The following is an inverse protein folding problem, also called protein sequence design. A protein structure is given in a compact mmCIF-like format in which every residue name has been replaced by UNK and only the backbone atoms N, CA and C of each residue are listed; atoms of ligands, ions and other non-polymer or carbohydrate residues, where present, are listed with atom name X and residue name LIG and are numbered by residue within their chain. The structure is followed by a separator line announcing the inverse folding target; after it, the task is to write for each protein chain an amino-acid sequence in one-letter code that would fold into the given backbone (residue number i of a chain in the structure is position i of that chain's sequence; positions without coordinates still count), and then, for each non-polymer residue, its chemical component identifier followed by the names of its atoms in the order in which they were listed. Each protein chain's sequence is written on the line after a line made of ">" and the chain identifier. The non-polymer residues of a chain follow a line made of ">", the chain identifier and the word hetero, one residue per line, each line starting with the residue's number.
data_IF_205230077502
#
_entry.id   IF_205230077502
#
_cell.length_a   1.000
_cell.length_b   1.000
_cell.length_c   1.000
_cell.angle_alpha   90.00
_cell.angle_beta   90.00
_cell.angle_gamma   90.00
#
_symmetry.space_group_name_H-M   'P 1'
#
loop_
_entity.id
_entity.type
_entity.pdbx_description
1 polymer ?
#
# COMPACT_ATOMS: atom_id res chain seq x y z
N UNK A 1 -21.94 3.77 -0.44
CA UNK A 1 -20.67 2.87 0.10
C UNK A 1 -21.22 1.44 -1.03
N UNK A 2 -22.26 0.95 -1.60
CA UNK A 2 -21.89 -0.17 -2.54
C UNK A 2 -21.41 0.39 -4.06
N UNK A 3 -21.07 1.81 -4.56
CA UNK A 3 -20.22 1.84 -5.26
C UNK A 3 -18.84 1.81 -5.08
N UNK A 4 -18.52 2.01 -3.39
CA UNK A 4 -16.78 1.85 -3.17
C UNK A 4 -16.36 0.69 -3.10
N UNK A 5 -17.81 -0.57 -2.59
CA UNK A 5 -17.13 -1.66 -2.78
C UNK A 5 -17.24 -2.30 -4.42
N UNK A 6 -18.04 -2.01 -5.03
CA UNK A 6 -17.58 -1.78 -6.59
C UNK A 6 -16.54 -1.77 -7.56
N UNK A 7 -15.68 -0.40 -6.68
CA UNK A 7 -14.67 0.18 -7.04
C UNK A 7 -13.38 -0.68 -6.59
N UNK A 8 -13.66 -1.27 -5.31
CA UNK A 8 -12.20 -1.88 -4.79
C UNK A 8 -12.38 -3.74 -5.42
N UNK A 9 -13.60 -3.97 -5.54
CA UNK A 9 -13.98 -5.11 -6.50
C UNK A 9 -12.96 -4.76 -7.94
N UNK A 10 -13.75 -4.05 -8.35
CA UNK A 10 -13.17 -4.12 -9.43
C UNK A 10 -11.50 -3.98 -10.04
N UNK A 11 -11.18 -2.77 -9.08
CA UNK A 11 -9.45 -2.72 -8.63
C UNK A 11 -8.90 -4.33 -8.12
N UNK A 12 -9.22 -4.70 -7.14
CA UNK A 12 -8.66 -5.89 -6.74
C UNK A 12 -8.54 -7.24 -7.80
N UNK A 13 -10.26 -8.28 -7.94
CA UNK A 13 -10.30 -8.81 -8.53
C UNK A 13 -10.30 -9.15 -9.99
N UNK A 14 -10.79 -7.29 -10.05
CA UNK A 14 -10.64 -7.08 -12.03
C UNK A 14 -9.40 -7.00 -12.62
N UNK A 15 -8.55 -6.27 -11.84
CA UNK A 15 -7.01 -5.80 -11.81
C UNK A 15 -6.46 -7.49 -12.10
N UNK A 16 -6.41 -8.33 -10.98
CA UNK A 16 -5.77 -9.59 -11.25
C UNK A 16 -6.47 -10.27 -12.26
N UNK A 17 -7.43 -10.39 -12.75
CA UNK A 17 -8.38 -11.03 -13.74
C UNK A 17 -7.84 -10.42 -15.35
N UNK A 18 -7.82 -8.99 -15.23
CA UNK A 18 -6.60 -8.20 -16.58
C UNK A 18 -5.33 -8.74 -16.34
N UNK A 19 -4.70 -8.96 -15.30
CA UNK A 19 -3.09 -9.10 -15.63
C UNK A 19 -2.53 -10.32 -15.67
N UNK A 20 -3.85 -11.81 -15.36
CA UNK A 20 -3.61 -12.75 -16.05
C UNK A 20 -4.28 -12.81 -17.20
N UNK A 21 -5.12 -12.21 -18.08
CA UNK A 21 -5.71 -12.00 -19.23
C UNK A 21 -4.66 -11.42 -20.43
N UNK A 22 -3.92 -10.48 -19.82
CA UNK A 22 -2.60 -10.24 -20.30
C UNK A 22 -1.11 -11.04 -20.11
N UNK A 23 -1.61 -11.99 -19.29
CA UNK A 23 -0.40 -12.96 -19.57
C UNK A 23 0.98 -12.15 -18.49
N UNK A 24 0.27 -11.24 -17.73
CA UNK A 24 1.38 -10.95 -16.96
C UNK A 24 1.64 -11.33 -15.72
N UNK A 25 2.98 -11.99 -15.56
CA UNK A 25 3.40 -13.00 -14.32
C UNK A 25 4.02 -11.91 -13.16
N UNK A 26 3.70 -12.19 -11.77
CA UNK A 26 4.32 -11.41 -11.08
C UNK A 26 4.58 -12.09 -9.84
N UNK A 27 6.04 -11.53 -9.13
CA UNK A 27 5.75 -12.43 -8.08
C UNK A 27 5.85 -12.00 -6.66
N UNK A 28 5.51 -10.62 -6.39
CA UNK A 28 5.33 -9.59 -5.89
C UNK A 28 4.04 -9.00 -6.16
N UNK A 29 3.35 -9.20 -4.76
CA UNK A 29 1.84 -7.93 -5.09
C UNK A 29 1.98 -6.79 -3.86
N UNK A 30 1.71 -5.76 -4.40
CA UNK A 30 1.67 -4.85 -3.67
C UNK A 30 0.26 -3.93 -3.17
N UNK A 31 -0.45 -3.95 -1.99
CA UNK A 31 -1.60 -3.42 -1.54
C UNK A 31 -1.20 -1.97 -1.18
N UNK A 32 -1.66 -0.90 -1.80
CA UNK A 32 -1.28 0.36 -1.19
C UNK A 32 -2.80 0.79 -0.98
N UNK A 33 -2.99 0.83 0.49
CA UNK A 33 -4.04 0.63 1.26
C UNK A 33 -5.20 -0.28 1.39
N UNK A 34 -5.69 -0.01 1.93
CA UNK A 34 -6.97 -1.77 2.15
C UNK A 34 -7.92 -1.50 1.08
N UNK A 35 -8.07 -0.63 0.30
CA UNK A 35 -9.21 -0.75 -0.99
C UNK A 35 -8.21 -1.35 -1.90
N UNK A 36 -6.95 -1.96 -1.91
CA UNK A 36 -6.65 -2.80 -3.05
C UNK A 36 -6.76 -4.43 -2.51
N UNK A 37 -7.15 -4.74 -1.28
CA UNK A 37 -7.11 -5.72 -0.40
C UNK A 37 -7.62 -6.78 -1.42
N UNK A 38 -8.47 -6.21 -2.15
CA UNK A 38 -9.41 -8.28 -2.94
C UNK A 38 -8.52 -8.69 -3.63
N UNK A 39 -7.40 -8.01 -3.79
CA UNK A 39 -6.24 -9.07 -4.86
C UNK A 39 -6.25 -10.29 -4.26
N UNK A 40 -6.18 -10.33 -3.50
CA UNK A 40 -5.89 -11.33 -2.82
C UNK A 40 -6.79 -12.45 -2.48
N UNK A 41 -8.27 -12.12 -2.77
CA UNK A 41 -9.23 -12.94 -3.31
C UNK A 41 -9.23 -13.49 -4.53
N UNK A 42 -8.85 -12.88 -5.99
CA UNK A 42 -8.54 -13.60 -7.16
C UNK A 42 -7.21 -14.44 -6.77
N UNK A 43 -6.48 -14.17 -6.62
CA UNK A 43 -5.58 -14.93 -5.81
C UNK A 43 -5.30 -15.82 -4.94
N UNK A 44 -6.34 -16.44 -4.34
CA UNK A 44 -6.51 -17.66 -3.78
C UNK A 44 -7.65 -18.42 -5.00
N UNK A 45 -8.55 -17.60 -5.47
CA UNK A 45 -9.00 -18.41 -6.33
C UNK A 45 -8.31 -19.20 -7.07
N UNK A 46 -7.10 -18.15 -7.87
CA UNK A 46 -6.36 -18.72 -8.65
C UNK A 46 -5.81 -19.83 -8.41
N UNK A 47 -5.11 -20.22 -7.53
CA UNK A 47 -4.64 -21.51 -6.60
C UNK A 47 -4.97 -22.35 -6.52
N UNK A 48 -6.31 -22.20 -6.06
CA UNK A 48 -7.23 -23.59 -5.54
C UNK A 48 -7.68 -23.86 -7.21
N UNK A 49 -8.17 -22.79 -8.26
CA UNK A 49 -8.30 -23.66 -9.32
C UNK A 49 -7.52 -24.43 -9.89
N UNK A 50 -5.76 -23.99 -9.60
CA UNK A 50 -4.79 -24.67 -10.15
C UNK A 50 -4.34 -26.25 -9.15
N UNK A 51 -5.12 -26.63 -8.24
CA UNK A 51 -5.29 -27.69 -7.44
C UNK A 51 -4.75 -27.34 -5.96
N UNK A 52 -4.40 -26.31 -5.75
CA UNK A 52 -3.84 -25.92 -4.20
C UNK A 52 -5.02 -26.24 -3.42
N UNK A 53 -4.86 -26.88 -1.71
CA UNK A 53 -6.00 -26.32 -0.92
C UNK A 53 -5.53 -24.85 -0.38
N UNK A 54 -6.63 -24.49 0.25
CA UNK A 54 -7.06 -23.31 0.76
C UNK A 54 -5.74 -22.87 1.76
N UNK A 55 -5.41 -23.87 2.43
CA UNK A 55 -4.27 -23.15 3.36
C UNK A 55 -2.91 -22.69 2.47
N UNK A 56 -2.58 -23.70 1.62
CA UNK A 56 -1.37 -23.52 0.93
C UNK A 56 -1.55 -22.57 0.05
N UNK A 57 -2.91 -22.29 -0.57
CA UNK A 57 -2.96 -20.66 -1.77
C UNK A 57 -2.80 -19.98 -0.77
N UNK A 58 -2.84 -19.64 0.76
CA UNK A 58 -3.07 -18.92 1.55
C UNK A 58 -1.80 -18.41 1.65
N UNK A 59 -0.64 -19.59 2.32
CA UNK A 59 0.77 -19.16 2.56
C UNK A 59 1.60 -18.41 1.37
N UNK A 60 1.07 -18.68 0.00
CA UNK A 60 1.19 -18.61 -1.16
C UNK A 60 1.35 -16.92 -1.53
N UNK A 61 -0.46 -16.18 -1.01
CA UNK A 61 -0.82 -15.21 -1.36
C UNK A 61 -0.08 -14.71 0.03
N UNK A 62 -0.04 -14.37 1.24
CA UNK A 62 0.60 -13.86 1.96
C UNK A 62 2.22 -14.00 1.84
N UNK A 63 3.05 -14.57 1.92
CA UNK A 63 4.23 -14.49 1.39
C UNK A 63 4.70 -13.70 -0.11
N UNK A 64 3.94 -13.55 -0.78
CA UNK A 64 3.67 -12.57 -2.07
C UNK A 64 3.25 -11.59 -1.85
N UNK A 65 2.73 -11.29 -0.85
CA UNK A 65 1.69 -9.74 -0.81
C UNK A 65 2.40 -8.86 0.65
N UNK A 66 2.45 -7.47 -0.07
CA UNK A 66 2.85 -6.51 1.01
C UNK A 66 1.74 -5.43 0.74
N UNK A 67 1.40 -5.06 2.14
CA UNK A 67 0.23 -3.73 2.77
C UNK A 67 1.23 -2.44 2.88
N UNK A 68 0.83 -1.91 2.24
CA UNK A 68 1.51 -0.19 2.86
C UNK A 68 -0.29 0.38 3.86
N UNK A 69 -0.18 0.92 4.67
CA UNK A 69 -0.94 1.80 4.80
C UNK A 69 -0.46 3.01 4.95
N UNK A 70 -1.29 3.85 4.57
CA UNK A 70 -1.37 5.52 4.67
C UNK A 70 -2.32 6.44 5.74
N UNK A 71 -3.25 5.77 6.03
CA UNK A 71 -4.44 6.55 7.12
C UNK A 71 -3.96 6.18 8.46
N UNK A 72 -3.61 6.84 9.12
CA UNK A 72 -3.46 6.97 10.66
C UNK A 72 -4.64 6.76 11.90
N UNK A 73 -5.50 6.36 11.47
CA UNK A 73 -6.78 6.25 12.09
C UNK A 73 -7.54 5.14 11.67
N UNK A 74 -8.30 4.62 12.55
CA UNK A 74 -9.30 3.44 11.89
C UNK A 74 -10.35 3.84 11.19
N UNK A 75 -11.12 5.28 11.57
CA UNK A 75 -12.00 5.95 10.97
C UNK A 75 -12.28 6.12 9.53
N UNK A 76 -10.65 6.09 8.75
CA UNK A 76 -10.76 6.43 7.68
C UNK A 76 -10.27 5.40 6.70
N UNK A 77 -10.63 3.82 7.25
CA UNK A 77 -10.71 2.39 6.50
C UNK A 77 -11.67 2.13 6.51
N UNK A 78 -11.43 1.44 4.66
CA UNK A 78 -12.93 0.86 4.42
C UNK A 78 -13.39 -0.28 5.12
N UNK A 79 -14.79 -0.22 5.63
CA UNK A 79 -15.27 -1.21 6.44
C UNK A 79 -16.67 -1.63 5.38
N UNK A 80 -17.03 -2.84 5.05
CA UNK A 80 -18.35 -3.01 4.37
C UNK A 80 -19.08 -4.17 5.17
N UNK A 81 -20.58 -3.87 5.25
CA UNK A 81 -21.56 -4.45 5.80
C UNK A 81 -21.47 -5.99 5.42
N UNK A 82 -21.54 -6.93 6.28
CA UNK A 82 -22.13 -8.49 5.41
C UNK A 82 -22.54 -8.47 4.47
N UNK A 83 -24.21 -8.16 4.69
CA UNK A 83 -24.87 -8.43 3.11
C UNK A 83 -24.23 -7.82 1.66
N UNK A 84 -23.72 -6.57 1.91
CA UNK A 84 -22.87 -5.75 0.48
C UNK A 84 -21.91 -7.12 0.51
N UNK A 85 -20.91 -7.17 0.91
CA UNK A 85 -19.64 -8.32 0.66
C UNK A 85 -20.51 -9.29 0.01
N UNK A 86 -21.51 -9.71 0.66
CA UNK A 86 -21.74 -11.07 0.25
C UNK A 86 -22.38 -11.39 -0.62
N UNK A 87 -23.02 -9.69 -1.39
CA UNK A 87 -23.78 -9.72 -2.94
C UNK A 87 -22.33 -10.10 -3.77
N UNK A 88 -21.52 -9.97 -4.07
CA UNK A 88 -20.16 -10.13 -4.87
C UNK A 88 -18.82 -10.54 -4.28
N UNK A 89 -18.59 -11.35 -3.27
CA UNK A 89 -18.03 -12.28 -2.80
C UNK A 89 -18.29 -13.62 -2.72
N UNK A 90 -19.33 -13.69 -2.14
CA UNK A 90 -20.29 -15.45 -1.94
C UNK A 90 -19.91 -16.03 -3.01
N UNK A 91 -19.90 -16.07 -4.57
CA UNK A 91 -20.23 -16.73 -5.52
C UNK A 91 -18.79 -17.52 -5.56
N UNK A 92 -17.43 -16.13 -5.35
CA UNK A 92 -16.04 -16.20 -5.55
C UNK A 92 -15.67 -17.61 -4.62
N UNK A 93 -16.10 -17.03 -3.35
CA UNK A 93 -15.65 -17.72 -1.73
C UNK A 93 -16.17 -19.03 -2.01
N UNK A 94 -17.38 -19.34 -2.81
CA UNK A 94 -18.02 -20.57 -2.91
C UNK A 94 -16.88 -21.61 -3.83
N UNK A 95 -16.40 -20.85 -4.60
CA UNK A 95 -15.32 -21.76 -5.56
C UNK A 95 -13.93 -22.14 -4.56
N UNK A 96 -13.93 -21.01 -4.03
CA UNK A 96 -12.02 -21.08 -3.13
C UNK A 96 -12.31 -22.50 -2.13
N UNK A 97 -13.57 -22.28 -1.90
CA UNK A 97 -14.19 -23.55 -0.64
C UNK A 97 -13.80 -23.49 0.25
N UNK A 98 -14.08 -23.00 1.15
CA UNK A 98 -13.90 -22.18 2.46
C UNK A 98 -15.58 -21.81 2.62
N UNK A 99 -15.75 -22.12 3.69
CA UNK A 99 -17.23 -21.72 4.66
C UNK A 99 -17.05 -19.76 4.58
N UNK A 100 -18.58 -19.74 4.17
CA UNK A 100 -18.42 -18.12 4.26
C UNK A 100 -18.18 -17.11 5.49
N UNK A 101 -18.24 -17.64 6.65
CA UNK A 101 -17.80 -17.22 7.89
C UNK A 101 -16.36 -17.00 8.06
N UNK A 102 -15.90 -18.21 7.78
CA UNK A 102 -14.16 -18.36 7.32
C UNK A 102 -13.93 -17.24 6.72
N UNK A 103 -14.32 -16.58 5.50
CA UNK A 103 -13.82 -15.66 4.81
C UNK A 103 -14.35 -14.49 5.37
N UNK A 104 -15.10 -14.06 6.42
CA UNK A 104 -15.63 -12.88 7.23
C UNK A 104 -14.98 -12.47 8.44
N UNK A 105 -14.52 -13.47 8.93
CA UNK A 105 -13.46 -13.71 10.47
C UNK A 105 -11.92 -13.13 9.85
N UNK A 106 -11.37 -13.13 8.52
CA UNK A 106 -9.92 -13.01 8.05
C UNK A 106 -10.34 -11.66 7.66
N UNK A 107 -11.56 -10.60 7.76
CA UNK A 107 -11.89 -9.35 7.65
C UNK A 107 -12.11 -8.88 9.19
N UNK A 108 -12.12 -9.54 10.49
CA UNK A 108 -12.80 -9.00 11.48
C UNK A 108 -11.71 -9.24 12.26
N UNK A 109 -11.43 -7.83 13.27
CA UNK A 109 -10.49 -8.17 14.43
C UNK A 109 -10.69 -9.10 15.79
N UNK A 110 -12.12 -9.37 15.88
CA UNK A 110 -12.29 -10.11 16.48
C UNK A 110 -13.34 -11.44 15.60
N UNK A 111 -12.38 -12.84 15.01
CA UNK A 111 -13.05 -13.76 14.49
C UNK A 111 -14.38 -14.07 15.26
N UNK A 112 -15.31 -14.24 14.58
CA UNK A 112 -16.81 -14.57 14.87
C UNK A 112 -17.48 -13.64 15.58
N UNK A 113 -17.32 -13.16 15.81
CA UNK A 113 -18.01 -11.70 15.70
C UNK A 113 -19.21 -11.06 14.45
N UNK A 114 -20.02 -10.38 15.28
CA UNK A 114 -20.57 -9.39 14.18
C UNK A 114 -20.02 -8.46 13.15
N UNK A 115 -19.14 -8.30 13.70
CA UNK A 115 -18.06 -6.99 13.02
C UNK A 115 -18.00 -6.62 11.24
N UNK A 116 -18.47 -5.59 11.20
CA UNK A 116 -17.93 -5.46 9.45
C UNK A 116 -17.00 -5.58 9.11
N UNK A 117 -16.80 -6.00 7.98
CA UNK A 117 -15.69 -6.66 7.21
C UNK A 117 -14.66 -5.35 6.95
N UNK A 118 -13.60 -5.22 7.66
CA UNK A 118 -12.17 -4.44 7.25
C UNK A 118 -11.52 -4.96 6.73
N UNK A 119 -11.48 -3.91 5.30
CA UNK A 119 -10.19 -4.12 4.46
C UNK A 119 -9.18 -4.13 4.96
N UNK A 120 -8.49 -3.21 5.62
CA UNK A 120 -7.19 -3.37 6.56
C UNK A 120 -7.01 -4.28 7.08
N UNK A 121 -8.25 -5.08 7.78
CA UNK A 121 -7.56 -6.48 8.68
C UNK A 121 -7.56 -7.75 7.59
N UNK A 122 -7.91 -7.24 6.51
CA UNK A 122 -8.16 -8.51 5.61
C UNK A 122 -6.80 -8.27 4.82
N UNK A 123 -6.46 -6.98 4.54
CA UNK A 123 -4.97 -7.28 4.38
C UNK A 123 -4.15 -7.61 4.96
N UNK A 124 -4.09 -7.19 6.34
CA UNK A 124 -3.15 -7.98 7.26
C UNK A 124 -2.81 -9.31 6.94
N UNK A 125 -4.40 -9.88 7.15
CA UNK A 125 -4.41 -11.46 6.94
C UNK A 125 -4.05 -12.16 6.11
N UNK A 126 -3.65 -11.21 4.83
CA UNK A 126 -3.69 -11.61 3.41
C UNK A 126 -1.78 -11.18 3.08
N UNK A 127 -1.61 -10.71 3.76
CA UNK A 127 -0.07 -10.34 3.45
C UNK A 127 1.15 -10.64 4.54
N UNK A 128 2.20 -10.51 3.78
CA UNK A 128 3.45 -11.39 4.80
C UNK A 128 3.94 -10.43 5.58
N UNK A 129 4.21 -8.68 5.11
CA UNK A 129 4.69 -7.60 5.12
C UNK A 129 3.58 -6.29 5.28
N UNK A 130 3.59 -5.68 6.08
CA UNK A 130 3.32 -4.35 6.23
C UNK A 130 4.18 -3.22 6.95
N UNK A 131 3.30 -1.60 6.10
CA UNK A 131 4.33 -0.96 6.75
C UNK A 131 3.62 0.42 6.35
N UNK A 132 4.02 1.55 7.52
CA UNK A 132 3.63 2.45 7.40
C UNK A 132 4.51 3.41 6.21
N UNK A 133 4.40 4.80 6.28
CA UNK A 133 4.60 5.81 5.27
C UNK A 133 5.75 6.45 5.96
N UNK A 134 6.07 6.71 6.78
CA UNK A 134 7.38 7.26 7.97
C UNK A 134 7.79 6.64 8.87
N UNK A 135 8.79 6.67 9.78
CA UNK A 135 9.05 6.15 10.84
C UNK A 135 8.41 6.09 11.94
N UNK A 136 8.10 7.42 12.50
CA UNK A 136 6.43 8.02 13.23
C UNK A 136 5.44 6.92 12.83
N UNK A 137 4.72 7.14 11.75
CA UNK A 137 3.78 6.44 10.99
C UNK A 137 3.75 5.05 11.18
N UNK A 138 5.01 4.38 10.92
CA UNK A 138 4.96 2.92 11.45
C UNK A 138 4.66 2.63 13.17
N UNK A 139 5.28 3.58 13.76
CA UNK A 139 4.96 3.22 15.32
C UNK A 139 3.39 3.84 15.60
N UNK A 140 2.59 4.35 14.73
CA UNK A 140 0.88 4.27 14.86
C UNK A 140 0.44 3.63 14.83
N UNK A 141 0.61 2.76 13.50
CA UNK A 141 0.34 1.85 12.78
C UNK A 141 0.29 0.75 13.64
N UNK A 142 1.67 0.50 14.30
CA UNK A 142 1.34 -0.71 15.21
C UNK A 142 0.52 -0.55 16.32
N UNK A 143 0.37 0.72 16.71
CA UNK A 143 -0.41 0.70 17.61
C UNK A 143 -1.88 0.47 17.60
N UNK A 144 -2.46 1.07 16.30
CA UNK A 144 -3.79 1.15 15.26
C UNK A 144 -4.25 -0.36 15.07
N UNK A 145 -3.38 -1.44 14.69
CA UNK A 145 -2.89 -2.60 14.78
C UNK A 145 -3.14 -3.57 15.52
N UNK A 146 -3.07 -3.07 16.87
CA UNK A 146 -2.85 -3.80 18.20
C UNK A 146 -3.88 -5.25 18.07
N UNK A 147 -5.21 -4.84 17.63
CA UNK A 147 -6.23 -5.21 18.18
C UNK A 147 -6.54 -6.47 17.56
N UNK A 148 -5.66 -6.63 15.92
CA UNK A 148 -5.37 -7.85 15.36
C UNK A 148 -4.71 -9.17 15.93
N UNK A 149 -3.63 -8.54 16.58
CA UNK A 149 -2.94 -9.67 17.30
C UNK A 149 -3.11 -9.60 18.76
N UNK A 150 -4.34 -9.73 18.99
CA UNK A 150 -4.21 -10.31 20.53
C UNK A 150 -3.17 -11.00 21.12
N UNK A 151 -3.13 -10.64 22.37
CA UNK A 151 -1.47 -10.99 23.02
C UNK A 151 -0.01 -10.24 22.93
N UNK A 152 0.21 -9.86 21.63
CA UNK A 152 1.26 -9.01 21.59
C UNK A 152 1.22 -7.82 21.98
N UNK A 153 2.12 -7.27 22.37
CA UNK A 153 2.40 -5.48 22.38
C UNK A 153 2.84 -4.84 20.80
N UNK A 154 2.58 -3.84 21.08
CA UNK A 154 2.57 -3.01 19.44
C UNK A 154 4.03 -3.36 18.44
N UNK A 155 4.38 -2.97 19.77
CA UNK A 155 6.31 -3.61 19.48
C UNK A 155 6.81 -4.46 19.25
N UNK A 156 5.96 -5.57 19.42
CA UNK A 156 6.64 -7.13 18.66
C UNK A 156 5.70 -7.37 17.18
N UNK A 157 4.82 -6.16 16.91
CA UNK A 157 3.91 -6.45 15.58
C UNK A 157 5.41 -6.05 14.49
N UNK A 158 5.16 -7.01 12.97
CA UNK A 158 6.06 -6.86 11.75
C UNK A 158 5.37 -5.66 11.13
N UNK A 159 4.42 -4.75 11.65
CA UNK A 159 4.76 -3.57 11.09
C UNK A 159 5.74 -2.63 10.86
N UNK A 160 6.16 -2.64 9.92
CA UNK A 160 7.27 -1.95 9.77
C UNK A 160 6.84 -0.03 9.12
N UNK A 161 8.17 0.22 8.73
CA UNK A 161 7.82 1.77 7.71
C UNK A 161 8.67 1.82 6.33
N UNK A 162 8.04 2.45 5.56
CA UNK A 162 9.13 2.73 4.37
C UNK A 162 8.85 4.24 3.95
N UNK A 163 9.97 5.30 4.37
CA UNK A 163 9.60 6.46 4.00
C UNK A 163 9.20 6.90 3.37
N UNK A 164 8.09 7.44 2.51
CA UNK A 164 7.56 7.97 0.94
C UNK A 164 8.47 9.20 0.69
N UNK A 165 9.24 9.01 -0.60
CA UNK A 165 10.00 9.96 -1.95
C UNK A 165 8.99 10.61 -3.00
N UNK A 166 9.20 11.73 -3.67
CA UNK A 166 9.10 11.80 -4.68
C UNK A 166 10.40 11.79 -5.83
N UNK A 167 9.99 11.57 -6.84
CA UNK A 167 10.57 11.79 -7.80
C UNK A 167 11.01 13.14 -8.00
N UNK A 168 12.14 13.39 -7.90
CA UNK A 168 12.63 15.00 -8.09
C UNK A 168 13.05 15.46 -9.27
N UNK A 169 13.17 14.37 -10.53
CA UNK A 169 13.22 15.01 -12.20
C UNK A 169 11.53 15.42 -12.27
N UNK A 170 10.84 14.68 -11.87
CA UNK A 170 9.46 14.81 -11.94
C UNK A 170 9.00 16.27 -11.39
N UNK A 171 9.07 16.53 -10.09
CA UNK A 171 8.81 17.38 -8.96
C UNK A 171 9.93 18.47 -8.92
N UNK A 172 10.96 18.83 -9.52
CA UNK A 172 11.74 20.06 -9.99
C UNK A 172 11.31 20.55 -10.97
N UNK A 173 11.22 22.08 -11.19
CA UNK A 173 11.78 22.63 -12.61
C UNK A 173 12.66 22.49 -13.33
N UNK A 174 12.92 22.76 -14.64
CA UNK A 174 13.76 23.04 -14.94
C UNK A 174 15.02 23.29 -14.85
N UNK A 175 14.46 25.20 -14.23
CA UNK A 175 15.51 25.70 -13.62
C UNK A 175 16.15 25.59 -12.26
N UNK A 176 15.65 24.38 -11.66
CA UNK A 176 16.27 23.90 -10.64
C UNK A 176 16.99 22.77 -10.57
N UNK A 177 16.82 21.77 -11.91
CA UNK A 177 17.05 20.77 -12.60
C UNK A 177 18.61 21.47 -12.50
N UNK A 178 18.65 22.23 -13.61
CA UNK A 178 19.79 23.56 -14.13
C UNK A 178 20.83 23.54 -12.44
N UNK A 179 19.64 24.08 -11.82
CA UNK A 179 20.80 24.48 -10.36
C UNK A 179 21.09 23.30 -10.03
N UNK A 180 20.57 22.50 -9.74
CA UNK A 180 21.30 21.18 -8.97
C UNK A 180 22.39 20.31 -9.79
N UNK A 181 22.46 20.50 -11.21
CA UNK A 181 23.59 20.09 -11.76
C UNK A 181 24.56 20.96 -12.04
N UNK A 182 24.39 22.26 -11.95
CA UNK A 182 25.35 23.63 -11.71
C UNK A 182 26.00 23.26 -10.06
N UNK A 183 24.97 23.08 -9.27
CA UNK A 183 26.38 22.87 -7.71
C UNK A 183 26.51 21.88 -7.50
N UNK A 184 25.86 20.59 -7.81
CA UNK A 184 25.57 19.05 -7.31
C UNK A 184 26.65 18.42 -8.32
N UNK A 185 26.93 18.71 -9.23
CA UNK A 185 27.39 18.13 -10.27
C UNK A 185 26.27 16.99 -11.64
N UNK A 186 27.54 16.82 -12.77
CA UNK A 186 26.56 16.18 -13.91
C UNK A 186 25.94 14.85 -13.39
N UNK A 187 26.23 14.36 -12.39
CA UNK A 187 25.55 12.68 -12.09
C UNK A 187 25.12 12.46 -10.68
N UNK A 188 24.63 14.08 -10.46
CA UNK A 188 23.43 14.06 -9.00
C UNK A 188 22.21 13.31 -9.46
N UNK A 189 21.41 13.41 -10.58
CA UNK A 189 20.54 12.43 -11.00
C UNK A 189 20.80 11.02 -11.23
N UNK A 190 21.94 10.55 -11.31
CA UNK A 190 22.61 9.36 -10.83
C UNK A 190 22.63 8.79 -9.72
N UNK A 191 22.62 9.42 -8.35
CA UNK A 191 22.86 9.15 -6.91
C UNK A 191 22.38 10.07 -6.21
N UNK A 192 20.97 10.04 -6.54
CA UNK A 192 19.80 11.16 -5.43
C UNK A 192 20.11 10.85 -4.16
N UNK A 193 20.39 10.16 -3.80
CA UNK A 193 20.55 9.03 -2.44
C UNK A 193 21.95 9.76 -1.58
N UNK A 194 22.79 9.63 -2.44
CA UNK A 194 24.15 10.53 -1.72
C UNK A 194 24.17 11.72 -0.79
N UNK A 195 24.02 11.74 0.06
CA UNK A 195 23.99 12.72 1.20
C UNK A 195 25.15 13.67 1.11
N UNK A 196 26.26 13.24 0.42
CA UNK A 196 27.86 13.88 0.19
C UNK A 196 27.50 14.80 -1.06
N UNK A 197 27.04 14.38 -1.81
CA UNK A 197 26.38 15.18 -2.91
C UNK A 197 25.19 16.40 -2.51
N UNK A 198 24.35 16.18 -1.76
CA UNK A 198 23.58 17.15 -0.86
C UNK A 198 24.37 18.58 -0.28
N UNK A 199 25.50 18.06 0.57
CA UNK A 199 25.67 18.86 1.33
C UNK A 199 26.30 19.98 0.36
N UNK A 200 26.87 20.07 -0.51
CA UNK A 200 27.27 20.78 -1.87
C UNK A 200 26.23 21.92 -1.34
N UNK A 201 25.02 21.44 -1.06
CA UNK A 201 24.51 23.18 -0.83
C UNK A 201 24.51 24.01 -0.23
N UNK A 202 25.39 23.60 1.24
CA UNK A 202 26.31 24.72 1.98
C UNK A 202 26.99 25.82 1.57
N UNK A 203 27.60 25.03 -0.16
CA UNK A 203 29.02 26.05 -0.34
C UNK A 203 28.32 26.75 -1.44
N UNK A 204 27.32 26.72 -1.67
CA UNK A 204 26.06 28.23 -2.43
C UNK A 204 25.43 29.36 -1.72
N UNK A 205 25.88 30.33 -2.15
CA UNK A 205 26.17 31.82 -1.53
C UNK A 205 24.28 31.73 -1.43
N UNK A 206 23.80 32.57 -0.46
CA UNK A 206 22.31 33.09 0.23
C UNK A 206 21.82 33.40 -0.93
N UNK A 207 22.54 34.38 -1.54
CA UNK A 207 21.90 35.68 -3.05
C UNK A 207 21.66 34.37 -4.19
N UNK A 208 22.45 33.33 -4.54
CA UNK A 208 22.03 32.58 -5.70
C UNK A 208 20.85 32.05 -5.54
N UNK A 209 20.93 31.26 -3.98
CA UNK A 209 19.30 30.85 -3.93
C UNK A 209 18.35 32.00 -3.73
N UNK A 210 19.07 32.49 -3.41
CA UNK A 210 17.39 33.88 -2.96
C UNK A 210 16.82 34.20 -4.57
N UNK A 211 18.00 34.42 -5.28
CA UNK A 211 17.49 34.73 -7.05
C UNK A 211 16.52 33.71 -7.78
N UNK A 212 17.50 32.38 -7.32
CA UNK A 212 16.45 31.34 -8.16
C UNK A 212 15.02 31.27 -7.85
N UNK A 213 14.95 30.98 -5.85
CA UNK A 213 13.59 31.24 -5.39
C UNK A 213 12.44 32.58 -6.16
N UNK A 214 13.03 34.14 -6.29
CA UNK A 214 12.76 35.11 -6.82
C UNK A 214 12.39 34.85 -8.65
N UNK A 215 12.71 33.72 -9.17
CA UNK A 215 12.29 33.43 -10.55
C UNK A 215 11.80 32.69 -10.45
N UNK A 216 11.35 31.23 -9.81
CA UNK A 216 10.46 30.63 -9.49
C UNK A 216 9.03 31.62 -9.05
N UNK A 217 9.27 32.60 -7.93
CA UNK A 217 7.93 33.33 -7.81
C UNK A 217 7.35 33.73 -8.87
N UNK A 218 8.22 34.30 -9.75
CA UNK A 218 8.14 35.67 -10.91
C UNK A 218 6.93 34.42 -12.33
N UNK A 219 7.73 33.23 -11.92
CA UNK A 219 6.98 32.17 -12.87
C UNK A 219 6.05 31.74 -12.63
N UNK A 220 5.24 31.74 -11.41
CA UNK A 220 3.87 31.44 -10.81
C UNK A 220 2.96 32.23 -11.11
N UNK A 221 3.55 33.54 -10.96
CA UNK A 221 2.58 34.62 -10.89
C UNK A 221 2.23 35.11 -12.57
N UNK A 222 3.38 35.05 -13.47
CA UNK A 222 3.05 35.27 -14.96
C UNK A 222 2.71 34.52 -15.67
#
# INVERSE_FOLDING_TARGET
>A
WENRMKQEFLLGVGGILLLNKLGIKKDVYHMNEGHAAFISVQRLLDYVESGLNFNVALELVRASSLYTVHTPVPAGHDYFDEPLIAKYMKPIIGKIGIPWQQFMDMGRENPGSNEKFSMSVFALNTAQEANGVSELHGKVSKEMFRPVWKGYFPEELHVGYVTNGVHLPSWATSSMKAFYEKHFGPKFYEDEGNFDLWKKIYQVSDDEIWKQRMHLKKKLVD
#
